data_IF_885949083931
#
_entry.id   IF_885949083931
#
_cell.length_a   1.000
_cell.length_b   1.000
_cell.length_c   1.000
_cell.angle_alpha   90.00
_cell.angle_beta   90.00
_cell.angle_gamma   90.00
#
_symmetry.space_group_name_H-M   'P 1'
#
loop_
_entity.id
_entity.type
_entity.pdbx_description
1 polymer ?
#
# COMPACT_ATOMS: atom_id res chain seq x y z
N UNK A 1 15.19 5.66 -11.39
CA UNK A 1 13.65 5.14 -11.04
C UNK A 1 13.16 5.36 -12.61
N UNK A 2 12.82 5.36 -13.43
CA UNK A 2 12.39 5.62 -14.85
C UNK A 2 12.91 4.31 -15.39
N UNK A 3 14.28 4.63 -15.60
CA UNK A 3 15.21 3.24 -16.38
C UNK A 3 14.79 1.82 -15.54
N UNK A 4 14.42 1.99 -14.53
CA UNK A 4 14.08 0.21 -14.18
C UNK A 4 12.70 0.22 -14.52
N UNK A 5 11.64 0.76 -14.53
CA UNK A 5 10.37 0.06 -14.82
C UNK A 5 10.16 0.13 -16.35
N UNK A 6 11.22 0.83 -17.10
CA UNK A 6 11.85 0.72 -18.87
C UNK A 6 12.35 -0.29 -18.49
N UNK A 7 13.24 -0.87 -17.86
CA UNK A 7 13.74 -1.99 -18.37
C UNK A 7 12.88 -3.50 -18.12
N UNK A 8 12.28 -3.26 -17.27
CA UNK A 8 11.28 -4.43 -16.49
C UNK A 8 9.80 -4.45 -17.05
N UNK A 9 9.82 -3.61 -18.15
CA UNK A 9 8.63 -3.56 -19.61
C UNK A 9 7.39 -3.32 -18.31
N UNK A 10 7.51 -2.59 -16.92
CA UNK A 10 6.41 -2.44 -16.29
C UNK A 10 5.89 -0.47 -16.82
N UNK A 11 4.72 -0.67 -16.57
CA UNK A 11 3.98 0.67 -17.54
C UNK A 11 3.27 1.07 -15.79
N UNK A 12 3.61 2.47 -15.25
CA UNK A 12 2.94 2.90 -14.34
C UNK A 12 1.62 3.61 -14.61
N UNK A 13 0.41 2.58 -13.75
CA UNK A 13 -0.63 3.83 -14.48
C UNK A 13 -1.16 4.31 -12.46
N UNK A 14 -1.10 6.00 -12.77
CA UNK A 14 -1.74 6.95 -11.61
C UNK A 14 -3.30 6.53 -11.59
N UNK A 15 -3.16 6.48 -10.36
CA UNK A 15 -5.01 7.34 -9.78
C UNK A 15 -4.82 8.48 -10.40
N UNK A 16 -6.44 8.48 -11.10
CA UNK A 16 -7.05 8.93 -11.89
C UNK A 16 -7.86 10.08 -10.91
N UNK A 17 -7.96 11.45 -10.96
CA UNK A 17 -8.88 12.29 -9.78
C UNK A 17 -10.25 11.03 -9.90
N UNK A 18 -11.19 11.08 -9.29
CA UNK A 18 -12.77 11.35 -8.96
C UNK A 18 -13.05 9.56 -9.03
N UNK A 19 -11.78 8.58 -9.62
CA UNK A 19 -11.85 7.12 -9.51
C UNK A 19 -11.58 6.77 -8.23
N UNK A 20 -11.56 6.88 -6.66
CA UNK A 20 -11.70 6.27 -5.70
C UNK A 20 -11.26 4.84 -5.68
N UNK A 21 -12.10 3.93 -6.47
CA UNK A 21 -12.28 2.61 -6.56
C UNK A 21 -10.56 2.07 -7.51
N UNK A 22 -10.03 2.97 -8.34
CA UNK A 22 -8.74 2.36 -8.68
C UNK A 22 -7.35 2.08 -7.48
N UNK A 23 -8.21 2.34 -6.04
CA UNK A 23 -7.31 2.37 -5.04
C UNK A 23 -7.14 1.32 -4.11
N UNK A 24 -8.59 0.94 -4.27
CA UNK A 24 -9.34 0.26 -3.36
C UNK A 24 -8.57 -1.11 -3.00
N UNK A 25 -8.15 -2.10 -4.19
CA UNK A 25 -7.07 -2.85 -3.72
C UNK A 25 -6.39 -3.16 -2.49
N UNK A 26 -5.32 -1.43 -2.65
CA UNK A 26 -4.38 -1.04 -2.17
C UNK A 26 -4.66 -0.89 -0.96
N UNK A 27 -6.01 -0.10 -0.71
CA UNK A 27 -6.49 0.30 0.94
C UNK A 27 -6.95 -1.24 1.61
N UNK A 28 -7.40 -1.54 0.91
CA UNK A 28 -8.47 -2.82 1.53
C UNK A 28 -6.71 -3.58 2.33
N UNK A 29 -5.93 -4.19 1.20
CA UNK A 29 -4.47 -4.78 1.72
C UNK A 29 -3.80 -4.01 2.83
N UNK A 30 -4.02 -2.64 2.86
CA UNK A 30 -3.31 -1.88 4.02
C UNK A 30 -3.87 -2.28 4.96
N UNK A 31 -5.41 -1.89 4.88
CA UNK A 31 -6.21 -2.43 6.43
C UNK A 31 -5.96 -3.54 6.83
N UNK A 32 -5.99 -4.52 5.62
CA UNK A 32 -5.91 -6.20 6.41
C UNK A 32 -4.40 -6.45 6.83
N UNK A 33 -3.44 -5.74 6.38
CA UNK A 33 -1.87 -6.04 7.18
C UNK A 33 -1.95 -4.94 8.14
N UNK A 34 -2.75 -3.89 7.90
CA UNK A 34 -2.17 -3.11 9.82
C UNK A 34 -3.42 -3.85 10.85
N UNK A 35 -4.22 -4.70 10.36
CA UNK A 35 -5.24 -5.06 11.57
C UNK A 35 -4.18 -6.73 12.00
N UNK A 36 -3.73 -7.26 11.07
CA UNK A 36 -3.16 -8.77 11.18
C UNK A 36 -1.83 -7.86 11.69
N UNK A 37 -1.03 -7.34 11.16
CA UNK A 37 0.16 -6.89 12.14
C UNK A 37 -0.21 -6.80 13.58
N UNK A 38 -1.11 -5.49 13.37
CA UNK A 38 -0.97 -4.72 14.98
C UNK A 38 -2.26 -5.74 16.09
N UNK A 39 -2.67 -6.74 15.59
CA UNK A 39 -2.82 -7.62 16.44
C UNK A 39 -2.50 -8.98 16.81
N UNK A 40 -1.10 -9.10 16.00
CA UNK A 40 -0.29 -10.11 16.28
C UNK A 40 1.07 -9.67 17.43
N UNK A 41 0.90 -8.42 17.87
CA UNK A 41 1.82 -7.53 18.59
C UNK A 41 1.35 -6.95 19.30
N UNK A 42 1.83 -6.80 20.82
CA UNK A 42 1.34 -6.02 21.98
C UNK A 42 2.40 -5.25 21.88
N UNK A 43 1.69 -3.63 21.56
CA UNK A 43 2.92 -2.22 21.53
C UNK A 43 2.74 -1.91 23.14
N UNK A 44 3.68 -1.80 23.76
CA UNK A 44 3.69 -0.57 24.76
C UNK A 44 4.06 0.69 24.68
N UNK A 45 4.02 0.97 23.66
CA UNK A 45 4.07 2.82 23.36
C UNK A 45 3.84 2.76 21.87
N UNK A 46 3.95 4.59 21.37
CA UNK A 46 3.60 4.72 20.15
C UNK A 46 5.03 4.38 19.66
N UNK A 47 6.16 4.58 20.10
CA UNK A 47 7.47 3.96 19.25
C UNK A 47 7.60 2.87 18.57
N UNK A 48 6.85 1.92 18.71
CA UNK A 48 6.58 0.74 18.49
C UNK A 48 5.72 0.06 16.95
N UNK A 49 5.11 1.27 16.66
CA UNK A 49 4.32 1.81 15.38
C UNK A 49 4.65 2.62 13.93
#
# INVERSE_FOLDING_TARGET
MQQWYDDNKITLQYIQPGRSMQNAYIEGKNGTIRGGILAAYIFHGLSEV
#
